data_IF_284000967741
#
_entry.id   IF_284000967741
#
_cell.length_a   1.000
_cell.length_b   1.000
_cell.length_c   1.000
_cell.angle_alpha   90.00
_cell.angle_beta   90.00
_cell.angle_gamma   90.00
#
_symmetry.space_group_name_H-M   'P 1'
#
loop_
_entity.id
_entity.type
_entity.pdbx_description
1 polymer ?
#
# COMPACT_ATOMS: atom_id res chain seq x y z
N UNK A 1 -23.72 2.56 -1.60
CA UNK A 1 -23.41 1.12 -1.75
C UNK A 1 -23.48 0.86 -0.17
N UNK A 2 -24.07 -0.31 0.54
CA UNK A 2 -24.95 -0.41 1.58
C UNK A 2 -23.75 -2.03 1.94
N UNK A 3 -22.40 -1.37 2.80
CA UNK A 3 -21.44 -2.81 3.24
C UNK A 3 -22.23 -3.78 3.77
N UNK A 4 -22.22 -5.06 3.28
CA UNK A 4 -23.09 -6.12 4.18
C UNK A 4 -22.46 -6.29 5.54
N UNK A 5 -23.49 -7.09 6.76
CA UNK A 5 -22.70 -7.39 7.29
C UNK A 5 -22.07 -8.83 7.77
N UNK A 6 -20.78 -8.02 8.83
CA UNK A 6 -19.71 -9.61 8.91
C UNK A 6 -20.59 -10.41 9.32
N UNK A 7 -20.37 -11.56 9.27
CA UNK A 7 -20.94 -12.83 10.08
C UNK A 7 -20.65 -12.81 11.64
N UNK A 8 -19.68 -12.31 12.09
CA UNK A 8 -19.51 -11.92 13.32
C UNK A 8 -20.92 -10.91 14.29
N UNK A 9 -21.00 -10.20 13.16
CA UNK A 9 -21.99 -9.06 13.74
C UNK A 9 -23.13 -9.64 13.84
N UNK A 10 -23.55 -10.11 12.41
CA UNK A 10 -24.98 -11.24 12.59
C UNK A 10 -25.51 -11.84 13.68
N UNK A 11 -24.30 -12.87 13.61
CA UNK A 11 -24.47 -13.77 14.67
C UNK A 11 -24.42 -13.37 16.07
N UNK A 12 -23.79 -12.21 16.47
CA UNK A 12 -23.88 -11.77 17.81
C UNK A 12 -25.13 -10.84 18.06
N UNK A 13 -25.93 -10.06 17.26
CA UNK A 13 -27.26 -9.27 16.94
C UNK A 13 -28.49 -9.65 17.87
N UNK A 14 -28.39 -9.70 19.09
CA UNK A 14 -30.12 -9.05 19.20
C UNK A 14 -31.00 -8.77 18.80
N UNK A 15 -32.05 -9.54 18.78
CA UNK A 15 -33.87 -8.70 18.06
C UNK A 15 -34.07 -7.42 18.34
N UNK A 16 -33.18 -6.61 19.99
CA UNK A 16 -33.62 -5.05 20.04
C UNK A 16 -32.53 -4.47 19.25
N UNK A 17 -31.32 -4.92 18.87
CA UNK A 17 -30.53 -4.43 17.79
C UNK A 17 -31.13 -4.00 16.01
N UNK A 18 -32.52 -4.95 15.69
CA UNK A 18 -33.06 -4.79 14.28
C UNK A 18 -33.43 -3.65 14.07
N UNK A 19 -34.02 -2.92 15.29
CA UNK A 19 -35.16 -2.07 14.79
C UNK A 19 -33.69 -0.55 14.93
N UNK A 20 -32.55 -0.55 14.83
CA UNK A 20 -31.84 -0.05 14.64
C UNK A 20 -30.52 -0.28 13.85
N UNK A 21 -30.85 -0.42 12.58
CA UNK A 21 -29.96 -0.77 11.20
C UNK A 21 -28.86 0.06 11.19
N UNK A 22 -28.49 1.69 11.65
CA UNK A 22 -27.19 2.40 11.77
C UNK A 22 -26.33 1.96 12.70
N UNK A 23 -26.96 1.68 13.53
CA UNK A 23 -26.14 0.99 14.73
C UNK A 23 -25.74 0.13 14.68
N UNK A 24 -26.04 -0.69 13.80
CA UNK A 24 -25.84 -2.01 13.76
C UNK A 24 -24.63 -2.18 12.59
N UNK A 25 -25.44 -1.10 11.56
CA UNK A 25 -24.06 -1.02 10.38
C UNK A 25 -22.48 -0.01 11.12
N UNK A 26 -22.93 1.15 12.53
CA UNK A 26 -21.74 1.36 12.88
C UNK A 26 -21.02 0.75 13.79
N UNK A 27 -21.52 -0.64 13.74
CA UNK A 27 -20.57 -1.91 14.73
C UNK A 27 -20.38 -2.39 13.39
N UNK A 28 -20.55 -3.06 12.87
CA UNK A 28 -20.14 -3.94 11.54
C UNK A 28 -18.83 -2.70 10.73
N UNK A 29 -18.84 -1.59 10.64
CA UNK A 29 -18.05 -1.03 9.97
C UNK A 29 -16.72 -0.82 11.14
N UNK A 30 -17.05 -0.66 12.29
CA UNK A 30 -16.22 -1.02 13.38
C UNK A 30 -15.55 -2.40 13.67
N UNK A 31 -15.95 -3.05 13.17
CA UNK A 31 -15.73 -4.01 13.51
C UNK A 31 -14.75 -5.14 11.61
N UNK A 32 -14.49 -4.02 10.99
CA UNK A 32 -14.06 -4.41 9.84
C UNK A 32 -12.67 -4.50 9.63
N UNK A 33 -11.99 -5.42 9.33
CA UNK A 33 -10.31 -5.10 9.61
C UNK A 33 -9.82 -4.52 9.08
N UNK A 34 -10.04 -3.78 7.71
CA UNK A 34 -9.42 -2.49 7.46
C UNK A 34 -9.30 -1.55 8.51
N UNK A 35 -10.53 -1.28 9.46
CA UNK A 35 -10.35 -0.47 10.98
C UNK A 35 -9.10 -0.10 11.54
N UNK A 36 -8.44 -1.55 11.88
CA UNK A 36 -7.66 -2.38 12.54
C UNK A 36 -6.26 -1.93 11.97
N UNK A 37 -6.23 -1.98 10.88
CA UNK A 37 -4.98 -1.57 9.57
C UNK A 37 -4.85 -0.31 9.48
N UNK A 38 -5.93 0.32 9.07
CA UNK A 38 -6.22 2.22 9.26
C UNK A 38 -5.25 2.84 10.42
N UNK A 39 -5.94 1.10 12.14
CA UNK A 39 -5.75 2.41 13.22
C UNK A 39 -3.57 2.02 13.37
N UNK A 40 -3.31 0.39 12.74
CA UNK A 40 -1.85 0.41 12.67
C UNK A 40 -0.83 1.65 12.04
N UNK A 41 -1.46 1.75 10.56
CA UNK A 41 -0.70 2.56 10.00
C UNK A 41 -0.72 4.36 10.11
N UNK A 42 -1.60 4.43 11.00
CA UNK A 42 -1.72 5.50 11.78
C UNK A 42 -1.43 5.84 13.02
N UNK A 43 -0.88 4.79 13.67
CA UNK A 43 -0.29 4.76 14.85
C UNK A 43 -1.23 5.54 16.02
N UNK A 44 -2.16 4.69 15.76
CA UNK A 44 -3.81 5.29 16.56
C UNK A 44 -3.49 4.54 18.12
N UNK A 45 -2.52 4.83 19.39
CA UNK A 45 -2.16 3.88 20.68
C UNK A 45 -3.64 3.43 21.33
N UNK A 46 -4.61 4.06 20.72
CA UNK A 46 -5.77 3.86 21.90
C UNK A 46 -7.05 3.29 21.28
N UNK A 47 -6.59 3.21 19.96
CA UNK A 47 -7.39 1.97 19.21
C UNK A 47 -6.67 0.75 19.16
N UNK A 48 -5.49 0.63 18.90
CA UNK A 48 -4.73 -0.62 19.59
C UNK A 48 -4.73 -0.78 20.38
N UNK A 49 -4.44 -0.35 21.80
CA UNK A 49 -4.96 -1.15 22.87
C UNK A 49 -6.41 -1.77 23.23
N UNK A 50 -7.04 -0.82 22.53
CA UNK A 50 -8.66 -1.48 23.33
C UNK A 50 -8.96 -2.09 22.35
N UNK A 51 -8.63 -2.62 20.98
CA UNK A 51 -9.26 -3.71 20.15
C UNK A 51 -7.79 -4.47 19.43
N UNK A 52 -6.97 -3.89 19.22
CA UNK A 52 -5.84 -4.60 18.51
C UNK A 52 -5.23 -6.10 18.99
N UNK A 53 -6.22 -6.57 19.70
CA UNK A 53 -5.59 -8.10 20.42
C UNK A 53 -6.97 -8.79 19.63
N UNK A 54 -8.10 -7.95 19.53
CA UNK A 54 -9.42 -9.03 19.50
C UNK A 54 -10.11 -8.88 18.04
N UNK A 55 -9.35 -8.49 17.06
CA UNK A 55 -9.84 -7.62 15.75
C UNK A 55 -8.87 -8.33 14.49
N UNK A 56 -9.04 -8.98 13.80
CA UNK A 56 -7.97 -9.68 12.33
C UNK A 56 -7.01 -8.43 12.21
N UNK A 57 -5.93 -8.36 11.70
CA UNK A 57 -5.07 -7.87 10.55
C UNK A 57 -5.22 -8.00 9.49
N UNK A 58 -5.14 -7.23 8.44
CA UNK A 58 -4.78 -7.55 6.71
C UNK A 58 -3.35 -7.01 6.74
N UNK A 59 -3.16 -7.42 4.96
CA UNK A 59 -1.55 -7.26 4.78
C UNK A 59 -2.23 -5.53 4.47
N UNK A 60 -3.36 -5.09 4.47
CA UNK A 60 -3.61 -3.91 4.33
C UNK A 60 -2.98 -3.01 5.92
N UNK A 61 -1.98 -3.04 6.70
CA UNK A 61 -1.22 -3.27 7.45
C UNK A 61 -0.12 -2.07 7.45
N UNK A 62 0.49 -3.63 6.70
CA UNK A 62 1.53 -3.07 5.77
C UNK A 62 1.93 -2.37 4.58
N UNK A 63 0.83 -2.69 3.72
CA UNK A 63 0.58 -1.95 2.42
C UNK A 63 0.01 -0.42 2.79
N UNK A 64 -0.51 0.01 3.80
CA UNK A 64 -0.76 1.28 4.43
C UNK A 64 0.61 2.32 5.16
N UNK A 65 1.26 1.16 5.92
CA UNK A 65 2.59 1.88 6.35
C UNK A 65 3.93 1.93 5.43
N UNK A 66 3.42 1.17 4.25
CA UNK A 66 4.83 1.39 3.26
C UNK A 66 4.45 3.34 2.26
N UNK A 67 3.04 3.00 2.14
CA UNK A 67 2.11 4.24 1.84
C UNK A 67 2.04 5.14 2.37
N UNK A 68 2.70 5.15 3.61
CA UNK A 68 2.95 6.52 4.53
C UNK A 68 4.36 6.37 4.93
N UNK A 69 5.04 5.69 4.28
CA UNK A 69 6.69 6.11 4.71
C UNK A 69 7.05 5.37 6.12
N UNK A 70 6.46 4.86 6.88
CA UNK A 70 6.12 4.61 8.26
C UNK A 70 7.36 3.13 8.25
N UNK A 71 8.82 3.28 7.88
CA UNK A 71 9.59 1.92 8.31
C UNK A 71 9.34 1.35 9.80
N UNK A 72 9.06 2.34 10.52
CA UNK A 72 9.27 2.15 12.24
C UNK A 72 7.89 1.11 12.10
N UNK A 73 6.78 0.85 11.58
CA UNK A 73 6.06 0.34 11.96
C UNK A 73 5.87 -1.26 11.20
N UNK A 74 6.19 -0.85 9.72
CA UNK A 74 6.67 -1.96 8.74
C UNK A 74 7.90 -2.72 9.67
N UNK A 75 8.80 -2.38 10.34
CA UNK A 75 9.64 -3.31 11.62
C UNK A 75 9.42 -3.89 12.80
N UNK A 76 8.27 -3.26 13.12
CA UNK A 76 7.08 -3.97 13.96
C UNK A 76 6.30 -4.91 13.43
N UNK A 77 5.84 -4.46 12.76
CA UNK A 77 4.65 -5.37 12.06
C UNK A 77 5.28 -6.80 11.88
N UNK A 78 6.42 -7.30 10.92
CA UNK A 78 7.09 -7.77 9.64
C UNK A 78 7.71 -8.73 11.22
N UNK A 79 7.97 -8.46 12.21
CA UNK A 79 8.78 -8.84 13.82
C UNK A 79 7.12 -9.57 14.70
N UNK A 80 6.09 -9.43 14.55
CA UNK A 80 4.98 -9.99 15.26
C UNK A 80 3.76 -10.29 14.46
N UNK A 81 3.76 -10.23 13.27
CA UNK A 81 2.49 -10.62 12.25
C UNK A 81 2.84 -11.64 11.02
N UNK A 82 2.22 -12.02 10.92
CA UNK A 82 2.58 -13.39 9.94
C UNK A 82 1.93 -12.98 8.44
N UNK A 83 0.69 -11.97 8.25
CA UNK A 83 0.05 -11.38 7.16
C UNK A 83 0.90 -11.06 5.86
N UNK A 84 2.19 -10.35 6.51
CA UNK A 84 3.00 -10.12 5.52
C UNK A 84 2.40 -8.37 4.43
N UNK A 85 2.54 -8.25 3.20
CA UNK A 85 2.27 -7.36 2.51
C UNK A 85 2.00 -7.60 1.06
N UNK A 86 1.44 -6.78 0.58
CA UNK A 86 0.79 -6.98 -0.89
C UNK A 86 1.83 -6.43 -1.59
N UNK A 87 1.92 -6.59 -3.27
CA UNK A 87 2.59 -5.84 -4.14
C UNK A 87 1.92 -4.16 -3.91
N UNK A 88 1.18 -3.85 -3.53
CA UNK A 88 0.39 -2.23 -3.10
C UNK A 88 1.70 -1.54 -2.72
N UNK A 89 2.24 -2.55 -1.32
CA UNK A 89 3.09 -1.93 -0.88
C UNK A 89 4.01 -1.15 -1.07
N UNK A 90 4.57 -1.92 -2.41
CA UNK A 90 5.94 -1.45 -3.22
C UNK A 90 5.75 -0.91 -3.69
N UNK A 91 4.43 -0.63 -5.03
CA UNK A 91 3.82 0.47 -5.82
C UNK A 91 3.47 2.11 -4.90
N UNK A 92 3.03 1.60 -3.47
CA UNK A 92 2.61 2.99 -3.00
C UNK A 92 3.58 3.45 -2.33
N UNK A 93 5.10 2.85 -1.71
CA UNK A 93 6.25 3.17 -1.90
C UNK A 93 6.87 3.82 -2.72
N UNK A 94 6.37 3.18 -4.42
CA UNK A 94 7.03 4.20 -4.95
C UNK A 94 6.68 5.41 -5.40
N UNK A 95 5.24 5.41 -6.00
CA UNK A 95 4.69 6.38 -6.08
C UNK A 95 4.71 7.45 -5.24
N UNK A 96 5.49 7.14 -4.11
CA UNK A 96 5.64 8.60 -2.66
C UNK A 96 6.95 8.60 -2.67
N UNK A 97 8.02 8.17 -3.83
CA UNK A 97 9.04 8.12 -3.32
C UNK A 97 10.16 7.66 -1.97
N UNK A 98 9.10 6.69 -1.36
CA UNK A 98 9.79 6.43 0.01
C UNK A 98 10.24 5.45 -0.26
N UNK A 99 12.11 5.72 -0.34
CA UNK A 99 13.15 5.08 -0.88
C UNK A 99 13.66 3.65 -0.01
N UNK A 100 13.55 4.07 1.63
CA UNK A 100 13.94 3.80 2.77
C UNK A 100 12.86 2.16 2.61
N UNK A 101 11.71 2.73 2.46
CA UNK A 101 10.89 1.62 2.69
C UNK A 101 10.83 0.73 1.81
N UNK A 102 11.28 0.92 0.37
CA UNK A 102 11.51 0.40 -0.96
C UNK A 102 12.51 -0.66 -0.72
N UNK A 103 13.63 -0.38 -0.25
CA UNK A 103 14.84 -1.05 0.41
C UNK A 103 14.57 -2.33 1.17
N UNK A 104 13.65 -1.37 2.48
CA UNK A 104 13.59 -3.01 3.20
C UNK A 104 12.24 -3.62 2.58
N UNK A 105 11.61 -2.99 1.72
CA UNK A 105 10.32 -4.33 1.33
C UNK A 105 11.37 -5.32 0.63
N UNK A 106 12.39 -4.58 -0.40
CA UNK A 106 13.26 -5.40 -1.10
C UNK A 106 13.94 -6.56 -0.75
N UNK A 107 14.51 -6.24 1.20
CA UNK A 107 15.07 -7.40 1.84
C UNK A 107 14.15 -8.16 2.03
N UNK A 108 13.23 -8.40 2.59
CA UNK A 108 12.38 -9.06 3.04
C UNK A 108 11.17 -9.66 2.36
N UNK A 109 10.86 -9.48 1.61
CA UNK A 109 10.04 -8.92 0.37
C UNK A 109 10.03 -9.19 -1.10
N UNK A 110 11.29 -9.47 -1.59
CA UNK A 110 11.72 -9.40 -3.06
C UNK A 110 10.77 -9.90 -4.33
N UNK A 111 9.92 -11.27 -3.43
CA UNK A 111 8.94 -12.04 -4.65
C UNK A 111 8.00 -11.40 -5.18
N UNK A 112 7.46 -10.16 -4.23
CA UNK A 112 6.38 -9.67 -4.04
C UNK A 112 6.85 -7.96 -5.41
N UNK A 113 8.00 -7.78 -5.54
CA UNK A 113 8.20 -6.77 -6.18
C UNK A 113 7.70 -7.10 -7.41
N UNK A 114 7.13 -5.37 -8.27
CA UNK A 114 6.87 -5.72 -9.62
C UNK A 114 7.26 -3.99 -10.09
N UNK A 115 8.54 -4.22 -10.85
CA UNK A 115 9.16 -3.06 -11.16
C UNK A 115 8.83 -2.15 -12.02
N UNK A 116 8.16 -3.03 -13.23
CA UNK A 116 7.47 -2.21 -14.34
C UNK A 116 6.12 -0.90 -13.23
N UNK A 117 5.23 -1.94 -12.72
CA UNK A 117 4.26 -0.95 -12.42
C UNK A 117 4.55 -0.14 -11.11
N UNK A 118 5.86 -0.36 -9.94
CA UNK A 118 6.85 0.55 -9.64
C UNK A 118 6.87 1.74 -9.89
N UNK A 119 7.62 1.49 -11.23
CA UNK A 119 8.37 2.81 -12.18
C UNK A 119 7.42 3.71 -12.85
N UNK A 120 6.51 2.80 -13.26
CA UNK A 120 5.23 3.64 -13.60
C UNK A 120 4.54 4.57 -12.58
N UNK A 121 4.15 3.66 -11.45
CA UNK A 121 3.86 4.52 -10.45
C UNK A 121 4.70 6.11 -10.09
N UNK A 122 5.84 5.62 -10.26
CA UNK A 122 6.73 6.96 -9.87
C UNK A 122 7.08 7.84 -10.93
N UNK A 123 6.85 7.36 -11.63
CA UNK A 123 6.89 8.28 -13.14
C UNK A 123 5.63 9.52 -13.93
N UNK A 124 4.51 9.18 -12.95
CA UNK A 124 3.03 9.39 -12.62
C UNK A 124 3.03 10.61 -11.88
N UNK A 125 4.30 10.42 -10.77
CA UNK A 125 4.27 11.46 -9.82
C UNK A 125 5.67 12.23 -9.84
N UNK A 126 6.53 11.92 -11.21
CA UNK A 126 7.56 12.93 -11.21
C UNK A 126 8.89 11.97 -10.40
N UNK A 127 8.78 11.26 -9.75
CA UNK A 127 10.29 10.42 -9.01
C UNK A 127 11.42 10.18 -9.56
N UNK A 128 12.21 10.60 -9.88
CA UNK A 128 13.30 10.62 -10.88
C UNK A 128 14.22 9.52 -10.37
N UNK A 129 14.19 9.25 -8.87
CA UNK A 129 15.41 8.66 -7.75
C UNK A 129 15.01 7.11 -8.20
N UNK A 130 13.19 6.70 -7.94
CA UNK A 130 12.81 5.33 -8.28
C UNK A 130 12.82 4.59 -9.94
N UNK A 131 12.86 5.96 -10.40
CA UNK A 131 13.07 5.13 -11.79
C UNK A 131 14.47 5.02 -12.26
N UNK A 132 15.57 5.60 -12.07
CA UNK A 132 16.92 5.78 -11.94
C UNK A 132 17.45 4.59 -11.10
N UNK A 133 16.55 3.72 -9.88
CA UNK A 133 17.01 2.87 -9.03
C UNK A 133 16.64 1.29 -10.05
N UNK A 134 15.34 1.15 -10.49
CA UNK A 134 14.87 0.27 -11.34
C UNK A 134 14.81 0.66 -12.92
N UNK A 135 15.14 1.46 -13.60
CA UNK A 135 15.09 1.34 -15.16
C UNK A 135 15.96 -0.29 -15.54
N UNK A 136 16.48 -0.43 -14.99
CA UNK A 136 17.46 -1.67 -15.41
C UNK A 136 16.75 -2.71 -15.51
N UNK A 137 16.17 -3.39 -14.86
CA UNK A 137 14.75 -4.25 -14.53
C UNK A 137 13.72 -4.28 -15.55
N UNK A 138 13.66 -3.48 -16.19
CA UNK A 138 12.77 -2.90 -17.46
C UNK A 138 13.20 -3.49 -18.48
N UNK A 139 12.07 -4.27 -19.34
CA UNK A 139 12.25 -3.93 -20.96
C UNK A 139 12.04 -2.72 -22.06
N UNK A 140 12.46 -2.73 -23.24
CA UNK A 140 12.25 -1.68 -23.37
C UNK A 140 10.76 -1.37 -23.67
N UNK A 141 10.16 -2.07 -24.27
CA UNK A 141 8.42 -1.67 -24.18
C UNK A 141 7.85 -1.42 -22.76
N UNK A 142 8.44 -1.97 -21.57
CA UNK A 142 7.56 -1.28 -20.36
C UNK A 142 8.75 0.32 -20.16
N UNK A 143 9.68 0.31 -20.67
CA UNK A 143 10.80 1.81 -20.44
C UNK A 143 9.44 2.34 -21.17
N UNK A 144 9.29 2.49 -22.01
CA UNK A 144 8.21 3.12 -23.40
C UNK A 144 7.13 3.60 -23.02
N UNK A 145 6.04 2.53 -22.71
CA UNK A 145 4.77 2.80 -21.44
C UNK A 145 5.02 3.63 -20.48
N UNK A 146 6.49 3.72 -19.70
CA UNK A 146 6.72 4.80 -18.21
C UNK A 146 7.11 5.99 -19.08
N UNK A 147 7.18 6.06 -20.39
CA UNK A 147 7.47 7.13 -20.99
C UNK A 147 6.53 8.41 -21.58
N UNK A 148 5.45 7.36 -22.04
CA UNK A 148 4.21 8.00 -22.30
C UNK A 148 3.63 8.53 -20.95
N UNK A 149 3.69 7.92 -20.18
CA UNK A 149 2.74 8.15 -18.43
C UNK A 149 3.54 9.74 -18.25
N UNK A 150 4.92 9.70 -18.19
CA UNK A 150 5.51 10.59 -17.72
C UNK A 150 5.08 11.95 -18.05
N UNK A 151 5.11 11.89 -19.88
CA UNK A 151 4.06 12.86 -20.50
C UNK A 151 3.33 13.14 -20.41
N UNK A 152 2.06 12.15 -20.23
CA UNK A 152 1.09 12.36 -19.87
C UNK A 152 0.52 13.15 -18.48
N UNK A 153 1.30 13.07 -17.57
CA UNK A 153 1.82 13.79 -15.99
C UNK A 153 2.31 15.09 -16.06
N UNK A 154 2.77 15.28 -17.37
CA UNK A 154 3.58 16.62 -17.38
C UNK A 154 4.65 16.49 -16.63
N UNK A 155 5.58 15.16 -16.15
CA UNK A 155 6.72 15.18 -15.74
C UNK A 155 8.11 15.04 -16.52
N UNK A 156 8.30 16.48 -17.50
CA UNK A 156 9.60 16.40 -17.97
C UNK A 156 11.09 15.60 -17.79
N UNK A 157 11.35 16.27 -16.10
CA UNK A 157 12.27 15.35 -15.44
C UNK A 157 12.53 14.37 -15.80
N UNK A 158 11.46 13.36 -15.49
CA UNK A 158 11.19 11.94 -15.68
C UNK A 158 11.29 11.43 -17.17
N UNK A 159 10.44 11.85 -18.35
CA UNK A 159 10.71 11.84 -19.52
C UNK A 159 11.69 11.80 -20.17
N UNK A 160 12.49 13.01 -19.69
CA UNK A 160 14.08 12.87 -20.28
C UNK A 160 14.88 12.10 -19.68
N UNK A 161 14.95 11.42 -18.42
CA UNK A 161 15.65 10.30 -17.74
C UNK A 161 15.49 9.50 -18.37
N UNK A 162 13.64 9.20 -18.49
CA UNK A 162 13.80 7.90 -19.00
C UNK A 162 14.29 7.76 -20.71
N UNK A 163 14.09 8.66 -21.44
CA UNK A 163 15.08 8.94 -22.90
C UNK A 163 16.33 8.60 -22.85
N UNK A 164 17.01 9.53 -22.04
CA UNK A 164 18.11 9.12 -21.96
C UNK A 164 18.88 7.72 -21.26
N UNK A 165 18.07 6.81 -20.57
CA UNK A 165 17.90 5.44 -20.14
C UNK A 165 18.15 4.36 -21.39
N UNK A 166 16.69 5.01 -22.01
CA UNK A 166 16.29 4.22 -23.49
C UNK A 166 17.75 4.36 -24.46
N UNK A 167 18.40 5.11 -24.75
CA UNK A 167 19.48 5.11 -25.64
C UNK A 167 20.35 4.47 -25.10
N UNK A 168 20.83 4.26 -23.96
CA UNK A 168 21.55 3.50 -23.14
C UNK A 168 21.46 1.70 -23.14
N UNK A 169 20.40 1.22 -23.70
CA UNK A 169 20.26 0.42 -23.52
C UNK A 169 20.07 -0.56 -25.25
N UNK A 170 19.91 0.17 -26.01
CA UNK A 170 20.42 0.15 -27.50
C UNK A 170 21.52 0.56 -27.90
#
# INVERSE_FOLDING_TARGET
MEVPLLLCVELALSTEFEAFPHIVQSVNDFLMPQTIDGAIYNDLPHVLKTYGSRLPCTVGAMDGAAARGRLDILQRLQLTRTEGCSSAAFIAAASRAHLEVLWWLNEFYAGLSRPAEMVKAAAAHGHTRVVGLLWRKLSSDELQSVLDEAVAADHQNVAELVRSKMSIAS
#
